data_IF_873093567768
#
_entry.id   IF_873093567768
#
_cell.length_a   1.000
_cell.length_b   1.000
_cell.length_c   1.000
_cell.angle_alpha   90.00
_cell.angle_beta   90.00
_cell.angle_gamma   90.00
#
_symmetry.space_group_name_H-M   'P 1'
#
loop_
_entity.id
_entity.type
_entity.pdbx_description
1 polymer ?
#
# COMPACT_ATOMS: atom_id res chain seq x y z
N UNK A 1 0.80 28.25 10.74
CA UNK A 1 1.94 26.85 11.04
C UNK A 1 1.02 25.74 10.49
N UNK A 2 1.43 25.08 9.44
CA UNK A 2 0.74 23.90 9.27
C UNK A 2 1.11 22.86 9.99
N UNK A 3 -0.39 22.24 10.51
CA UNK A 3 -0.21 20.95 11.46
C UNK A 3 -0.26 19.75 10.26
N UNK A 4 0.98 19.20 10.37
CA UNK A 4 0.91 18.23 9.41
C UNK A 4 0.17 16.83 10.01
N UNK A 5 -0.86 16.44 9.60
CA UNK A 5 -1.58 15.39 9.93
C UNK A 5 -0.65 14.15 10.57
N UNK A 6 -0.25 13.74 11.97
CA UNK A 6 0.35 13.00 12.36
C UNK A 6 -0.61 11.35 12.43
N UNK A 7 -1.60 11.51 12.13
CA UNK A 7 -2.60 10.50 11.77
C UNK A 7 -2.70 9.75 10.29
N UNK A 8 -1.65 9.95 9.47
CA UNK A 8 -1.61 9.03 8.37
C UNK A 8 -1.23 7.66 8.89
N UNK A 9 0.55 7.55 9.48
CA UNK A 9 1.00 6.86 9.36
C UNK A 9 0.87 5.32 10.33
N UNK A 10 0.14 5.73 11.44
CA UNK A 10 -0.42 4.88 12.39
C UNK A 10 -1.55 4.00 11.71
N UNK A 11 -2.02 4.05 10.99
CA UNK A 11 -3.52 2.93 10.68
C UNK A 11 -3.16 1.61 9.99
N UNK A 12 -1.47 1.45 9.30
CA UNK A 12 -1.27 0.59 9.16
C UNK A 12 -0.41 -0.66 9.88
N UNK A 13 0.10 0.58 10.85
CA UNK A 13 1.41 -0.12 11.83
C UNK A 13 0.13 -0.44 12.60
N UNK A 14 -0.90 0.19 13.38
CA UNK A 14 -2.11 -0.28 13.98
C UNK A 14 -2.92 -2.02 13.77
N UNK A 15 -2.98 -1.59 12.39
CA UNK A 15 -3.86 -3.44 11.68
C UNK A 15 -2.91 -4.01 12.16
N UNK A 16 -1.80 -3.97 11.42
CA UNK A 16 -0.60 -5.08 11.77
C UNK A 16 -0.83 -5.54 13.45
N UNK A 17 -0.73 -4.81 14.19
CA UNK A 17 -0.75 -5.29 15.60
C UNK A 17 -1.74 -5.70 16.03
N UNK A 18 -2.68 -5.41 16.03
CA UNK A 18 -4.27 -6.13 15.91
C UNK A 18 -3.85 -7.66 15.34
N UNK A 19 -3.76 -7.53 13.86
CA UNK A 19 -3.65 -8.44 13.44
C UNK A 19 -2.61 -9.96 14.11
N UNK A 20 -1.07 -8.88 14.35
CA UNK A 20 -0.69 -10.03 15.14
C UNK A 20 -0.71 -10.88 16.84
N UNK A 21 -1.61 -9.58 17.18
CA UNK A 21 -1.89 -10.21 18.58
C UNK A 21 -3.10 -10.88 18.90
N UNK A 22 -4.27 -10.42 17.83
CA UNK A 22 -6.09 -10.96 17.68
C UNK A 22 -6.06 -11.80 16.73
N UNK A 23 -5.14 -12.01 16.09
CA UNK A 23 -5.57 -13.21 14.81
C UNK A 23 -4.49 -14.25 15.37
N UNK A 24 -4.76 -15.54 15.05
CA UNK A 24 -4.23 -16.29 15.34
C UNK A 24 -3.17 -17.33 14.46
N UNK A 25 -3.28 -15.82 13.43
CA UNK A 25 -2.41 -16.83 12.10
C UNK A 25 -0.91 -16.27 12.50
N UNK A 26 -0.20 -17.30 11.60
CA UNK A 26 1.39 -17.48 11.57
C UNK A 26 1.99 -15.62 11.82
N UNK A 27 3.05 -14.98 11.87
CA UNK A 27 3.83 -14.28 11.75
C UNK A 27 3.40 -13.87 9.70
N UNK A 28 4.46 -15.16 9.55
CA UNK A 28 4.38 -15.13 7.83
C UNK A 28 3.00 -15.07 7.18
N UNK A 29 2.04 -15.55 7.60
CA UNK A 29 0.58 -15.70 7.24
C UNK A 29 0.06 -14.46 7.31
N UNK A 30 0.52 -12.96 8.46
CA UNK A 30 0.22 -11.83 8.11
C UNK A 30 1.15 -11.24 6.71
N UNK A 31 2.38 -11.51 7.11
CA UNK A 31 3.39 -10.71 6.19
C UNK A 31 2.86 -10.80 4.69
N UNK A 32 2.21 -12.60 3.93
CA UNK A 32 2.02 -12.43 2.61
C UNK A 32 0.73 -11.82 2.67
N UNK A 33 -0.34 -11.79 3.56
CA UNK A 33 -1.55 -11.08 3.39
C UNK A 33 -1.14 -9.96 3.39
N UNK A 34 -0.51 -9.06 4.00
CA UNK A 34 0.15 -7.51 3.65
C UNK A 34 0.82 -7.63 2.29
N UNK A 35 1.82 -8.28 1.84
CA UNK A 35 2.13 -8.31 0.50
C UNK A 35 0.94 -8.01 -0.55
N UNK A 36 0.66 -9.36 -0.67
CA UNK A 36 -0.87 -9.27 -1.49
C UNK A 36 -1.92 -8.33 -1.11
N UNK A 37 -1.71 -8.05 -0.27
CA UNK A 37 -3.21 -6.34 -0.16
C UNK A 37 -2.36 -4.96 -1.01
N UNK A 38 -0.77 -5.30 -0.74
CA UNK A 38 -0.34 -3.64 -1.45
C UNK A 38 0.22 -4.07 -2.90
N UNK A 39 -0.03 -5.62 -3.38
CA UNK A 39 0.37 -5.87 -4.94
C UNK A 39 -1.09 -5.20 -5.87
N UNK A 40 -2.18 -6.03 -4.72
CA UNK A 40 -3.85 -5.98 -5.54
C UNK A 40 -4.02 -4.19 -5.10
N UNK A 41 -3.06 -3.70 -4.46
CA UNK A 41 -3.75 -2.01 -3.86
C UNK A 41 -2.93 -0.91 -5.41
N UNK A 42 -1.52 -1.72 -5.57
CA UNK A 42 -0.82 -0.74 -6.42
C UNK A 42 -1.27 -1.37 -8.01
N UNK A 43 -2.00 -2.66 -8.68
CA UNK A 43 -2.44 -3.04 -9.40
C UNK A 43 -3.35 -2.13 -10.05
N UNK A 44 -4.16 -2.42 -8.77
CA UNK A 44 -5.40 -1.32 -9.53
C UNK A 44 -5.32 -0.38 -9.08
N UNK A 45 -4.42 0.00 -8.89
CA UNK A 45 -4.26 2.31 -8.79
C UNK A 45 -3.86 2.53 -10.19
N UNK A 46 -2.22 1.78 -10.68
CA UNK A 46 -1.48 1.76 -11.46
C UNK A 46 -1.39 0.92 -12.36
N UNK A 47 -2.10 0.07 -12.64
CA UNK A 47 -2.29 -1.11 -13.90
C UNK A 47 -1.03 -2.15 -13.50
N UNK A 48 -1.51 -2.98 -14.11
CA UNK A 48 -0.04 -4.16 -14.16
C UNK A 48 0.72 -4.02 -14.87
N UNK A 49 0.86 -3.22 -15.61
CA UNK A 49 2.40 -2.46 -16.36
C UNK A 49 3.29 -1.74 -15.32
N UNK A 50 2.99 -1.14 -14.39
CA UNK A 50 3.64 0.06 -13.91
C UNK A 50 3.84 -0.55 -12.15
N UNK A 51 2.52 -2.01 -12.06
CA UNK A 51 2.98 -2.52 -10.62
C UNK A 51 4.18 -3.26 -10.12
N UNK A 52 4.75 -3.93 -11.34
CA UNK A 52 5.80 -4.49 -10.81
C UNK A 52 7.09 -3.54 -10.40
N UNK A 53 6.99 -2.76 -11.17
CA UNK A 53 8.27 -1.19 -11.22
C UNK A 53 8.20 -0.24 -9.65
N UNK A 54 7.10 -0.29 -9.13
CA UNK A 54 6.59 0.15 -7.83
C UNK A 54 6.31 -0.60 -6.82
N UNK A 55 5.99 -2.28 -6.89
CA UNK A 55 6.54 -2.92 -6.03
C UNK A 55 7.75 -2.99 -5.72
N UNK A 56 8.44 -3.04 -6.98
CA UNK A 56 10.25 -2.90 -6.53
C UNK A 56 10.89 -2.12 -5.71
N UNK A 57 9.99 -1.09 -6.08
CA UNK A 57 10.80 0.24 -5.73
C UNK A 57 10.43 0.66 -4.26
N UNK A 58 9.35 -0.03 -3.63
CA UNK A 58 8.55 -0.34 -2.55
C UNK A 58 9.22 -1.41 -1.30
N UNK A 59 10.21 -2.36 -2.39
CA UNK A 59 11.06 -3.10 -1.53
C UNK A 59 10.01 -4.54 -1.14
N UNK A 60 8.81 -4.58 -2.27
CA UNK A 60 7.52 -5.53 -1.92
C UNK A 60 8.08 -6.92 -2.54
N UNK A 61 9.20 -7.08 -3.12
CA UNK A 61 9.82 -7.73 -3.94
C UNK A 61 10.55 -9.41 -3.04
N UNK A 62 10.93 -10.25 -3.35
CA UNK A 62 10.90 -11.49 -2.13
C UNK A 62 12.52 -11.22 -1.61
N UNK A 63 12.35 -10.05 -0.56
CA UNK A 63 13.40 -10.05 0.48
C UNK A 63 13.39 -11.91 0.64
N UNK A 64 14.96 -12.46 1.38
CA UNK A 64 15.07 -13.52 1.90
C UNK A 64 14.49 -14.38 2.53
N UNK A 65 13.97 -15.39 2.02
CA UNK A 65 12.69 -16.59 3.01
C UNK A 65 13.03 -16.25 4.54
N UNK A 66 12.27 -15.61 5.25
CA UNK A 66 11.86 -15.49 6.79
C UNK A 66 12.51 -14.19 7.31
N UNK A 67 13.21 -12.93 6.51
CA UNK A 67 12.82 -11.79 6.90
C UNK A 67 11.28 -11.24 7.13
N UNK A 68 10.88 -10.65 8.07
CA UNK A 68 9.67 -9.93 8.46
C UNK A 68 9.51 -8.70 7.44
N UNK A 69 8.20 -8.29 7.20
CA UNK A 69 7.51 -7.47 6.58
C UNK A 69 8.21 -6.32 6.78
N UNK A 70 9.14 -5.18 6.37
CA UNK A 70 9.22 -3.76 6.98
C UNK A 70 8.37 -3.13 6.66
N UNK A 71 7.37 -2.62 7.91
CA UNK A 71 6.53 -1.53 7.69
C UNK A 71 6.74 0.18 7.23
N UNK A 72 7.82 -0.08 8.43
CA UNK A 72 8.27 1.31 8.38
C UNK A 72 9.07 2.15 6.92
N UNK A 73 9.83 0.81 6.59
CA UNK A 73 10.95 1.23 5.57
C UNK A 73 9.28 1.09 4.20
N UNK A 74 8.40 0.75 3.92
CA UNK A 74 7.69 0.37 3.29
C UNK A 74 7.07 1.57 3.20
N UNK A 75 6.43 2.55 4.59
CA UNK A 75 5.61 3.61 4.51
C UNK A 75 6.39 4.81 4.09
N UNK A 76 7.59 4.81 4.20
CA UNK A 76 8.91 5.73 4.03
C UNK A 76 9.06 6.00 2.48
N UNK A 77 9.35 4.61 2.25
CA UNK A 77 9.11 4.93 0.94
C UNK A 77 7.89 5.13 -0.55
N UNK A 78 6.61 4.71 0.18
CA UNK A 78 5.18 4.79 -0.83
C UNK A 78 5.40 6.62 -0.20
N UNK A 79 5.64 6.99 0.55
CA UNK A 79 5.66 8.61 0.61
C UNK A 79 6.46 9.54 0.21
N UNK A 80 7.76 8.79 -0.14
CA UNK A 80 8.61 9.57 -0.80
C UNK A 80 8.45 9.63 -2.03
N UNK A 81 8.08 8.13 -2.94
CA UNK A 81 7.60 8.11 -4.57
C UNK A 81 6.33 8.73 -4.42
N UNK A 82 5.00 8.42 -4.07
CA UNK A 82 3.67 8.66 -4.14
C UNK A 82 3.52 10.54 -3.59
N UNK A 83 4.05 10.73 -2.64
CA UNK A 83 3.76 11.96 -1.87
C UNK A 83 2.24 12.08 -0.70
N UNK A 84 1.73 12.84 -1.90
CA UNK A 84 0.14 13.14 -1.31
C UNK A 84 -0.71 12.28 -1.68
N UNK A 85 -0.07 10.92 -2.68
CA UNK A 85 -1.58 9.84 -3.37
C UNK A 85 -0.62 8.42 -2.00
N UNK A 86 0.21 8.63 -0.88
CA UNK A 86 0.69 7.73 -0.47
C UNK A 86 -0.90 7.43 0.53
N UNK A 87 -1.10 8.73 1.00
CA UNK A 87 -2.27 8.19 1.99
C UNK A 87 -3.18 7.49 1.42
N UNK A 88 -3.67 7.52 0.11
CA UNK A 88 -4.72 6.90 -0.22
C UNK A 88 -4.44 5.84 -0.71
N UNK A 89 -3.19 5.20 -1.13
CA UNK A 89 -3.02 3.52 -1.34
C UNK A 89 -3.30 2.99 0.10
N UNK A 90 -2.72 3.74 1.32
CA UNK A 90 -2.37 3.17 2.67
C UNK A 90 -3.90 2.63 2.97
N UNK A 91 -4.54 4.09 2.84
CA UNK A 91 -6.05 3.35 3.18
C UNK A 91 -6.66 2.44 2.63
N UNK A 92 -6.23 2.04 1.34
CA UNK A 92 -6.73 0.79 0.66
C UNK A 92 -6.40 -0.09 0.85
N UNK A 93 -4.89 -0.30 1.51
CA UNK A 93 -4.44 -1.43 2.01
C UNK A 93 -5.16 -1.49 2.75
N UNK A 94 -4.94 -0.63 3.51
CA UNK A 94 -6.40 -0.82 5.32
C UNK A 94 -7.86 -1.49 5.04
N UNK A 95 -8.13 -1.76 4.11
CA UNK A 95 -9.35 -2.42 3.42
C UNK A 95 -10.25 -0.54 3.53
N UNK A 96 -9.89 0.20 4.09
CA UNK A 96 -10.70 1.57 3.93
C UNK A 96 -11.24 2.21 3.24
N UNK A 97 -10.93 1.84 1.70
CA UNK A 97 -11.41 2.52 0.58
C UNK A 97 -11.75 1.43 -0.54
N UNK A 98 -13.56 1.64 -0.53
CA UNK A 98 -13.87 0.63 -1.81
C UNK A 98 -13.57 1.39 -3.17
N UNK A 99 -12.73 0.60 -3.53
CA UNK A 99 -11.65 0.68 -5.03
C UNK A 99 -12.18 0.76 -6.24
N UNK A 100 -13.24 1.62 -6.84
CA UNK A 100 -13.43 1.88 -7.76
C UNK A 100 -13.93 3.53 -8.15
N UNK A 101 -14.28 4.04 -7.41
CA UNK A 101 -14.39 5.73 -7.55
C UNK A 101 -12.85 6.42 -7.11
N UNK A 102 -12.08 6.17 -6.42
CA UNK A 102 -11.17 6.74 -5.66
C UNK A 102 -9.47 6.46 -6.95
N UNK A 103 -10.03 4.80 -7.66
CA UNK A 103 -8.69 5.08 -8.38
C UNK A 103 -8.73 6.09 -9.59
N UNK A 104 -9.87 6.24 -9.60
CA UNK A 104 -10.42 7.18 -11.36
C UNK A 104 -9.92 8.54 -10.96
N UNK A 105 -10.18 9.20 -9.95
CA UNK A 105 -9.57 10.09 -9.60
C UNK A 105 -7.90 10.67 -9.23
N UNK A 106 -7.29 9.54 -8.73
CA UNK A 106 -6.13 9.55 -8.42
C UNK A 106 -5.11 9.30 -9.71
N UNK A 107 -5.67 7.74 -10.89
CA UNK A 107 -5.27 8.28 -11.89
C UNK A 107 -5.27 9.85 -13.15
N UNK A 108 -6.36 10.32 -12.79
CA UNK A 108 -6.65 11.57 -13.53
C UNK A 108 -5.67 12.35 -12.81
N UNK A 109 -5.12 12.57 -11.47
CA UNK A 109 -4.01 13.27 -11.36
C UNK A 109 -3.11 12.77 -11.49
N UNK A 110 -2.40 11.77 -11.72
CA UNK A 110 -1.09 11.35 -12.53
C UNK A 110 -1.12 11.24 -13.56
N UNK A 111 -2.44 11.72 -14.00
CA UNK A 111 -2.27 11.80 -16.13
C UNK A 111 -1.99 10.27 -16.38
N UNK A 112 -2.02 9.35 -15.83
CA UNK A 112 -2.50 7.97 -16.31
C UNK A 112 -3.29 8.11 -16.82
N UNK A 113 -3.16 6.88 -18.20
CA UNK A 113 -3.92 6.24 -18.98
C UNK A 113 -5.51 5.35 -18.35
N UNK A 114 -7.00 5.39 -18.93
CA UNK A 114 -8.30 5.37 -18.41
C UNK A 114 -7.64 3.68 -18.39
N UNK A 115 -7.97 3.17 -17.00
CA UNK A 115 -8.44 1.66 -17.30
C UNK A 115 -9.36 1.17 -18.66
N UNK A 116 -10.41 1.81 -19.26
CA UNK A 116 -11.24 1.34 -19.92
C UNK A 116 -10.65 1.11 -21.89
N UNK A 117 -9.29 1.88 -21.51
CA UNK A 117 -8.23 2.13 -22.81
C UNK A 117 -7.47 0.69 -23.14
N UNK A 118 -7.40 -0.27 -22.44
CA UNK A 118 -6.38 -1.41 -22.25
C UNK A 118 -7.76 -2.97 -22.20
#
# INVERSE_FOLDING_TARGET
>A
MKKMDAGSTLGLIDLIEVLETECKESPECIDRMLKESIDESIKTVFGEELAPILLNTFSITPEEAGSRFDTNKFLERLNETLKGDAYHIQKMIEGKMLTKHHCSELRKKMALPRLDDL
#
